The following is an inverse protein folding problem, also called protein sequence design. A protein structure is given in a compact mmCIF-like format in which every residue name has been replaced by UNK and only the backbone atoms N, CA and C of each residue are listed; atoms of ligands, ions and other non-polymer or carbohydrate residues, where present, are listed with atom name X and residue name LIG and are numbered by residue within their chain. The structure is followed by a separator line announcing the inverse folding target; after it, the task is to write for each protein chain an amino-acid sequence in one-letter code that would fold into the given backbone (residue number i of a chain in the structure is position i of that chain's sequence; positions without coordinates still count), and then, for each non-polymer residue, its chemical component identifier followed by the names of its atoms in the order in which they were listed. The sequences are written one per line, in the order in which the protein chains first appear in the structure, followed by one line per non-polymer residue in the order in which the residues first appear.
data_IF_343583459800
#
_entry.id   IF_343583459800
#
_cell.length_a   1.000
_cell.length_b   1.000
_cell.length_c   1.000
_cell.angle_alpha   90.00
_cell.angle_beta   90.00
_cell.angle_gamma   90.00
#
_symmetry.space_group_name_H-M   'P 1'
#
loop_
_entity.id
_entity.type
_entity.pdbx_description
1 polymer ?
#
# COMPACT_ATOMS: atom_id res chain seq x y z
N UNK A 1 -7.47 -48.91 -12.40
CA UNK A 1 -7.25 -48.39 -13.64
C UNK A 1 -6.11 -47.18 -13.11
N UNK A 2 -4.90 -47.60 -13.34
CA UNK A 2 -3.68 -46.78 -12.65
C UNK A 2 -3.69 -45.46 -12.91
N UNK A 3 -3.34 -44.03 -12.37
CA UNK A 3 -3.22 -42.59 -13.58
C UNK A 3 -1.78 -42.71 -13.72
N UNK A 4 -2.05 -42.89 -15.05
CA UNK A 4 -0.44 -42.48 -15.86
C UNK A 4 0.50 -41.42 -15.17
N UNK A 5 1.21 -41.26 -14.72
CA UNK A 5 2.27 -40.54 -13.91
C UNK A 5 2.91 -39.56 -15.29
N UNK A 6 1.90 -38.62 -15.76
CA UNK A 6 2.62 -37.49 -16.74
C UNK A 6 3.92 -37.26 -16.42
N UNK A 7 4.96 -37.61 -17.07
CA UNK A 7 6.66 -37.05 -17.06
C UNK A 7 6.19 -35.75 -16.86
N UNK A 8 7.87 -35.12 -16.64
CA UNK A 8 7.96 -33.29 -15.74
C UNK A 8 8.27 -33.05 -17.40
N UNK A 9 7.10 -32.24 -17.71
CA UNK A 9 7.27 -31.26 -18.78
C UNK A 9 8.43 -30.47 -18.74
N UNK A 10 8.82 -30.66 -20.20
CA UNK A 10 10.01 -29.41 -20.36
C UNK A 10 9.71 -28.49 -20.10
N UNK A 11 10.52 -27.42 -19.47
CA UNK A 11 10.54 -26.70 -18.69
C UNK A 11 10.28 -25.04 -19.24
N UNK A 12 9.34 -24.16 -20.15
CA UNK A 12 9.27 -23.40 -20.96
C UNK A 12 10.25 -22.27 -20.73
N UNK A 13 10.33 -21.29 -21.51
CA UNK A 13 11.56 -19.87 -21.30
C UNK A 13 10.64 -19.33 -19.82
N UNK A 14 9.44 -18.83 -19.90
CA UNK A 14 8.62 -18.63 -18.67
C UNK A 14 8.81 -19.60 -17.22
N UNK A 15 8.75 -20.88 -17.40
CA UNK A 15 9.35 -21.14 -16.39
C UNK A 15 10.99 -21.17 -15.82
N UNK A 16 11.71 -21.20 -16.40
CA UNK A 16 12.87 -20.71 -16.23
C UNK A 16 13.24 -19.14 -15.96
N UNK A 17 12.42 -18.34 -16.29
CA UNK A 17 12.34 -16.87 -15.97
C UNK A 17 11.79 -17.31 -14.31
N UNK A 18 10.58 -17.48 -14.14
CA UNK A 18 10.45 -17.68 -12.65
C UNK A 18 11.07 -18.73 -11.45
N UNK A 19 11.66 -19.65 -11.96
CA UNK A 19 12.70 -19.83 -11.25
C UNK A 19 13.57 -19.17 -10.60
N UNK A 20 13.94 -18.34 -11.68
CA UNK A 20 15.01 -17.42 -11.85
C UNK A 20 14.55 -16.20 -10.83
N UNK A 21 13.20 -16.10 -10.86
CA UNK A 21 12.61 -14.91 -9.75
C UNK A 21 12.59 -15.52 -8.34
N UNK A 22 11.99 -16.46 -8.32
CA UNK A 22 11.79 -17.40 -6.98
C UNK A 22 13.52 -17.50 -6.66
N UNK A 23 14.31 -18.19 -7.17
CA UNK A 23 15.78 -18.21 -6.51
C UNK A 23 16.45 -16.95 -6.19
N UNK A 24 16.35 -15.68 -6.91
CA UNK A 24 16.59 -14.30 -6.59
C UNK A 24 15.91 -13.71 -5.45
N UNK A 25 14.37 -13.98 -5.49
CA UNK A 25 13.85 -13.54 -4.08
C UNK A 25 13.76 -14.07 -3.08
N UNK A 26 13.97 -15.88 -2.90
CA UNK A 26 14.97 -16.67 -1.74
C UNK A 26 16.09 -16.72 -1.28
N UNK A 27 17.42 -15.18 -1.34
CA UNK A 27 18.33 -14.99 -1.47
C UNK A 27 18.21 -13.66 -1.36
N UNK A 28 17.10 -12.85 -1.20
CA UNK A 28 17.20 -11.25 -0.29
C UNK A 28 16.77 -11.78 0.97
N UNK A 29 17.76 -11.23 1.83
CA UNK A 29 17.07 -11.74 3.45
C UNK A 29 16.16 -10.61 3.95
N UNK A 30 15.35 -10.51 4.75
CA UNK A 30 14.52 -10.04 5.26
C UNK A 30 14.60 -8.33 5.49
N UNK A 31 13.62 -7.29 4.98
CA UNK A 31 13.75 -5.81 4.68
C UNK A 31 14.91 -4.99 6.04
N UNK A 32 14.12 -5.81 7.23
CA UNK A 32 14.79 -5.16 8.18
C UNK A 32 16.55 -5.53 8.31
N UNK A 33 16.97 -6.31 8.08
CA UNK A 33 18.10 -6.79 8.07
C UNK A 33 19.26 -6.51 6.94
N UNK A 34 18.31 -6.01 6.11
CA UNK A 34 19.14 -5.34 4.87
C UNK A 34 19.59 -4.20 5.70
N UNK A 35 18.39 -3.17 6.27
CA UNK A 35 18.86 -1.90 6.80
C UNK A 35 20.08 -2.33 8.29
N UNK A 36 19.84 -3.13 8.93
CA UNK A 36 21.37 -3.50 9.99
C UNK A 36 22.64 -3.57 8.91
N UNK A 37 22.70 -4.65 7.70
CA UNK A 37 24.21 -4.04 6.84
C UNK A 37 24.09 -3.17 6.57
N UNK A 38 23.14 -2.52 6.20
CA UNK A 38 23.79 -0.93 5.33
C UNK A 38 24.18 -0.07 6.66
N UNK A 39 23.42 0.14 7.60
CA UNK A 39 23.95 0.63 8.95
C UNK A 39 25.33 0.36 9.04
N UNK A 40 25.54 -0.99 9.19
CA UNK A 40 26.84 -1.89 9.64
C UNK A 40 28.13 -1.28 9.01
N UNK A 41 27.96 -1.51 7.25
CA UNK A 41 28.74 -0.78 5.83
C UNK A 41 28.55 0.52 6.21
N UNK A 42 27.63 1.38 6.01
CA UNK A 42 27.86 2.90 6.33
C UNK A 42 28.89 3.43 6.95
N UNK A 43 28.65 2.82 8.53
CA UNK A 43 29.42 2.92 9.50
C UNK A 43 31.14 2.61 9.06
N UNK A 44 31.23 1.55 8.99
CA UNK A 44 32.57 0.88 8.53
C UNK A 44 33.17 1.70 7.51
N UNK A 45 32.40 2.21 6.70
CA UNK A 45 32.62 2.75 5.26
C UNK A 45 33.28 4.37 5.86
N UNK A 46 32.32 5.03 6.89
CA UNK A 46 32.67 6.12 6.86
C UNK A 46 34.05 6.07 8.51
N UNK A 47 33.79 4.99 8.81
CA UNK A 47 35.11 5.53 9.81
C UNK A 47 36.58 5.16 9.02
N UNK A 48 36.60 4.54 8.08
CA UNK A 48 37.39 4.53 6.83
C UNK A 48 37.95 5.30 6.34
N UNK A 49 37.18 6.30 6.19
CA UNK A 49 37.53 7.38 4.94
C UNK A 49 37.47 8.68 6.10
N UNK A 50 37.11 8.83 7.53
CA UNK A 50 37.84 9.50 8.60
C UNK A 50 39.23 9.57 8.81
N UNK A 51 39.35 8.06 8.79
CA UNK A 51 41.00 7.43 9.02
C UNK A 51 41.83 8.65 8.21
N UNK A 52 41.53 7.75 6.69
CA UNK A 52 42.23 8.65 5.61
C UNK A 52 41.70 9.88 5.41
N UNK A 53 41.65 10.49 6.05
CA UNK A 53 41.32 12.04 6.19
C UNK A 53 40.63 12.58 4.72
N UNK A 54 39.20 11.43 4.55
CA UNK A 54 38.28 12.34 3.19
C UNK A 54 38.04 13.30 3.38
N UNK A 55 38.08 14.41 2.57
CA UNK A 55 37.21 15.52 2.63
C UNK A 55 36.42 15.96 1.23
N UNK A 56 34.83 16.15 0.88
CA UNK A 56 34.63 16.22 0.28
C UNK A 56 34.10 17.90 0.09
N UNK A 57 33.64 18.26 -1.14
CA UNK A 57 32.91 19.07 -1.36
C UNK A 57 31.89 19.09 -1.73
N UNK A 58 30.36 19.36 -0.95
CA UNK A 58 28.91 19.06 -1.43
C UNK A 58 28.71 20.33 -1.97
N UNK A 59 28.40 20.33 -3.76
CA UNK A 59 27.29 20.52 -4.42
C UNK A 59 26.12 21.96 -3.80
N UNK A 60 26.64 22.92 -3.68
CA UNK A 60 25.72 24.26 -2.44
C UNK A 60 26.28 24.07 -0.84
N UNK A 61 27.31 23.79 -0.66
CA UNK A 61 28.21 24.48 0.56
C UNK A 61 29.39 25.41 -0.32
N UNK A 62 29.22 26.18 1.08
CA UNK A 62 30.46 27.22 0.74
C UNK A 62 31.91 26.51 1.36
N UNK A 63 31.88 25.40 1.72
CA UNK A 63 33.06 25.28 3.26
C UNK A 63 32.79 23.36 2.85
N UNK A 64 34.06 22.92 2.91
CA UNK A 64 34.43 21.60 2.53
C UNK A 64 34.08 20.74 3.76
N UNK A 65 33.34 19.57 3.21
CA UNK A 65 32.42 18.36 4.60
C UNK A 65 33.77 17.61 4.87
N UNK A 66 34.23 17.93 6.01
CA UNK A 66 35.23 16.68 6.84
C UNK A 66 33.96 15.30 6.82
N UNK A 67 34.50 14.04 6.07
CA UNK A 67 33.58 12.96 6.86
C UNK A 67 33.55 12.53 8.40
N UNK A 68 33.06 12.18 9.02
CA UNK A 68 32.90 11.79 10.64
C UNK A 68 32.47 10.42 10.60
N UNK A 69 33.62 9.35 11.20
CA UNK A 69 33.27 8.13 11.21
C UNK A 69 31.99 7.83 12.09
N UNK A 70 31.23 6.52 12.15
CA UNK A 70 30.16 6.38 12.95
C UNK A 70 31.10 5.47 14.17
N UNK A 71 31.48 4.70 13.81
CA UNK A 71 32.56 3.72 14.88
C UNK A 71 33.93 4.33 15.50
N UNK A 72 33.83 5.52 15.63
CA UNK A 72 34.83 6.49 16.55
C UNK A 72 34.42 6.70 17.96
N UNK A 73 34.74 7.02 18.82
CA UNK A 73 34.83 7.25 20.01
C UNK A 73 33.61 8.88 20.42
N UNK A 74 33.65 9.82 19.10
CA UNK A 74 32.99 10.73 19.10
C UNK A 74 31.55 10.20 17.86
N UNK A 75 31.69 9.65 17.03
CA UNK A 75 30.38 8.69 16.70
C UNK A 75 29.72 7.73 17.65
N UNK A 76 30.04 6.90 18.31
CA UNK A 76 29.52 6.48 19.21
C UNK A 76 28.56 7.32 20.51
N UNK A 77 29.58 8.24 20.73
CA UNK A 77 28.56 9.07 21.40
C UNK A 77 27.55 9.67 20.72
N UNK A 78 27.75 10.15 19.71
CA UNK A 78 26.59 11.20 18.79
C UNK A 78 25.62 9.81 18.44
N UNK A 79 25.61 8.42 18.52
CA UNK A 79 24.77 7.77 17.97
C UNK A 79 23.83 7.56 19.51
N UNK A 80 24.52 6.78 20.42
CA UNK A 80 23.52 7.08 21.70
C UNK A 80 23.15 8.23 21.68
N UNK A 81 23.53 9.13 21.69
CA UNK A 81 22.60 10.42 22.32
C UNK A 81 21.86 10.62 21.24
N UNK A 82 21.94 11.01 20.05
CA UNK A 82 20.60 10.88 19.45
C UNK A 82 20.05 10.14 18.61
N UNK A 83 19.80 8.49 19.27
CA UNK A 83 19.33 7.46 18.80
C UNK A 83 17.22 7.84 18.78
N UNK A 84 17.77 8.23 19.79
CA UNK A 84 15.71 8.42 20.30
C UNK A 84 15.24 9.42 19.23
N UNK A 85 15.93 10.55 19.23
CA UNK A 85 15.62 11.95 18.39
C UNK A 85 15.39 11.58 17.08
N UNK A 86 16.57 10.44 16.35
CA UNK A 86 16.46 10.33 15.03
C UNK A 86 15.36 9.38 14.40
N UNK A 87 15.07 8.55 15.54
CA UNK A 87 13.88 7.45 15.70
C UNK A 87 12.17 8.44 15.63
N UNK A 88 11.88 9.46 16.65
CA UNK A 88 11.17 10.25 16.91
C UNK A 88 10.76 11.28 15.66
N UNK A 89 12.04 12.02 15.33
CA UNK A 89 12.13 12.88 14.24
C UNK A 89 11.88 11.98 12.68
N UNK A 90 12.10 10.53 12.55
CA UNK A 90 11.66 9.98 11.36
C UNK A 90 10.24 10.39 10.54
N UNK A 91 10.82 11.51 9.78
CA UNK A 91 9.07 11.99 9.14
C UNK A 91 8.00 11.12 9.01
N UNK A 92 8.55 9.35 8.63
CA UNK A 92 7.25 8.66 8.10
C UNK A 92 6.73 8.49 9.64
N UNK A 93 7.06 8.17 10.46
CA UNK A 93 6.64 8.09 11.86
C UNK A 93 5.69 9.01 12.38
N UNK A 94 6.02 9.87 12.05
CA UNK A 94 4.66 11.26 12.19
C UNK A 94 3.49 10.73 11.52
N UNK A 95 3.42 10.93 10.70
CA UNK A 95 2.55 10.87 9.48
C UNK A 95 1.87 9.54 9.05
N UNK A 96 2.56 8.27 9.43
CA UNK A 96 1.87 7.01 8.97
C UNK A 96 1.20 6.67 10.32
N UNK A 97 1.24 7.15 11.60
CA UNK A 97 0.65 6.25 12.69
C UNK A 97 -0.67 7.50 12.84
N UNK A 98 -1.00 8.53 12.41
CA UNK A 98 -2.50 8.78 12.32
C UNK A 98 -3.32 8.08 11.73
N UNK A 99 -2.96 7.97 10.39
CA UNK A 99 -3.18 6.99 9.21
C UNK A 99 -3.27 5.63 9.28
N UNK A 100 -2.73 5.55 10.37
CA UNK A 100 -3.06 3.90 10.47
C UNK A 100 -3.65 3.73 11.65
N UNK A 101 -3.87 4.53 12.42
CA UNK A 101 -5.14 4.65 13.63
C UNK A 101 -6.67 5.01 12.80
N UNK A 102 -6.44 5.74 12.03
CA UNK A 102 -7.92 5.98 10.94
C UNK A 102 -8.32 4.82 10.29
N UNK A 103 -7.25 4.36 10.11
CA UNK A 103 -7.44 3.00 8.79
C UNK A 103 -8.28 1.74 9.95
N UNK A 104 -7.63 1.55 10.89
CA UNK A 104 -7.77 0.71 12.09
C UNK A 104 -8.58 0.82 12.48
N UNK A 105 -9.55 1.60 12.57
CA UNK A 105 -10.90 2.50 13.63
C UNK A 105 -11.80 1.87 12.27
N UNK A 106 -11.55 2.25 11.23
CA UNK A 106 -12.10 1.61 9.49
C UNK A 106 -12.20 0.22 9.34
N UNK A 107 -11.40 -0.38 9.80
CA UNK A 107 -11.06 -1.71 9.53
C UNK A 107 -11.86 -2.16 10.54
N UNK A 108 -11.56 -2.40 11.79
CA UNK A 108 -12.41 -2.86 12.99
C UNK A 108 -13.88 -2.71 13.07
N UNK A 109 -13.98 -1.40 12.69
CA UNK A 109 -15.59 -1.75 12.82
C UNK A 109 -16.50 -2.06 11.81
N UNK A 110 -15.89 -2.88 10.82
CA UNK A 110 -16.40 -3.61 9.43
C UNK A 110 -16.71 -2.93 8.31
N UNK A 111 -16.54 -1.53 8.31
CA UNK A 111 -16.98 -0.10 7.10
C UNK A 111 -16.69 -0.69 5.93
N UNK A 112 -14.76 -0.93 5.68
CA UNK A 112 -14.05 -1.18 4.57
C UNK A 112 -14.63 -2.75 4.26
N UNK A 113 -14.44 -3.72 4.96
CA UNK A 113 -14.76 -5.23 4.71
C UNK A 113 -16.74 -4.95 4.18
N UNK A 114 -17.59 -3.94 4.94
CA UNK A 114 -19.14 -3.76 4.26
C UNK A 114 -18.88 -3.45 2.68
N UNK A 115 -17.97 -2.51 2.75
CA UNK A 115 -18.57 -1.71 1.40
C UNK A 115 -17.61 -2.82 0.80
N UNK A 116 -16.14 -3.35 0.35
CA UNK A 116 -16.37 -4.67 -0.64
C UNK A 116 -17.24 -5.68 -0.71
N UNK A 117 -18.23 -5.74 0.52
CA UNK A 117 -18.99 -6.59 0.27
C UNK A 117 -20.67 -6.14 -0.81
N UNK A 118 -20.36 -5.00 -0.67
CA UNK A 118 -21.61 -3.89 -0.98
C UNK A 118 -21.20 -3.95 -2.49
N UNK A 119 -19.76 -3.85 -2.98
CA UNK A 119 -19.16 -3.37 -4.62
C UNK A 119 -19.54 -4.57 -4.72
N UNK A 120 -19.10 -5.50 -4.48
CA UNK A 120 -19.27 -7.12 -5.00
C UNK A 120 -20.64 -7.44 -5.13
N UNK A 121 -21.82 -7.53 -4.48
CA UNK A 121 -22.78 -8.07 -4.20
C UNK A 121 -23.78 -7.57 -4.87
N UNK A 122 -23.71 -6.26 -5.26
CA UNK A 122 -24.55 -5.22 -6.35
C UNK A 122 -23.76 -5.28 -7.78
N UNK A 123 -22.53 -5.75 -7.94
CA UNK A 123 -22.68 -6.11 -9.56
C UNK A 123 -23.12 -6.93 -9.91
N UNK A 124 -23.34 -6.88 -11.41
CA UNK A 124 -23.67 -7.08 -12.59
C UNK A 124 -22.92 -8.71 -12.81
N UNK A 125 -23.41 -9.80 -13.45
CA UNK A 125 -21.83 -11.09 -13.43
C UNK A 125 -20.85 -10.64 -14.62
N UNK A 126 -21.60 -9.88 -15.70
CA UNK A 126 -20.24 -9.22 -16.59
C UNK A 126 -19.32 -8.24 -16.10
N UNK A 127 -20.13 -7.13 -14.93
CA UNK A 127 -18.85 -6.31 -14.78
C UNK A 127 -18.15 -6.81 -13.88
N UNK A 128 -18.34 -8.12 -13.28
CA UNK A 128 -17.78 -8.74 -11.65
C UNK A 128 -15.97 -8.44 -11.48
N UNK A 129 -15.38 -9.18 -12.72
CA UNK A 129 -14.03 -9.00 -13.29
C UNK A 129 -13.42 -7.72 -12.87
N UNK A 130 -14.19 -6.75 -13.42
CA UNK A 130 -13.22 -5.30 -13.55
C UNK A 130 -13.90 -4.72 -12.01
N UNK A 131 -14.95 -5.37 -11.40
CA UNK A 131 -15.32 -4.52 -9.62
C UNK A 131 -14.42 -4.96 -9.06
N UNK A 132 -14.01 -6.61 -9.12
CA UNK A 132 -12.66 -7.47 -8.50
C UNK A 132 -11.22 -6.54 -8.55
N UNK A 133 -11.21 -6.53 -9.64
CA UNK A 133 -9.71 -5.81 -10.17
C UNK A 133 -9.73 -4.14 -9.75
N UNK A 134 -10.60 -3.34 -9.60
CA UNK A 134 -10.94 -1.86 -9.01
C UNK A 134 -10.48 -2.17 -7.44
N UNK A 135 -11.38 -2.78 -7.19
CA UNK A 135 -11.52 -3.20 -5.90
C UNK A 135 -10.16 -4.09 -4.96
N UNK A 136 -9.54 -4.74 -5.62
CA UNK A 136 -8.75 -5.20 -5.55
C UNK A 136 -7.21 -4.16 -4.88
N UNK A 137 -7.25 -2.76 -6.18
CA UNK A 137 -6.23 -1.96 -6.37
C UNK A 137 -6.69 -0.85 -5.36
N UNK A 138 -7.87 -0.26 -4.97
CA UNK A 138 -8.38 0.33 -4.00
C UNK A 138 -8.44 -0.22 -2.53
N UNK A 139 -8.39 -1.98 -2.60
CA UNK A 139 -7.95 -2.42 -1.05
C UNK A 139 -7.15 -1.86 -1.04
N UNK A 140 -6.06 -1.59 -0.99
CA UNK A 140 -4.27 -0.93 -0.44
C UNK A 140 -4.87 -0.15 0.72
N UNK A 141 -5.97 0.59 1.10
CA UNK A 141 -5.80 1.41 1.74
C UNK A 141 -6.24 0.64 3.17
N UNK A 142 -6.43 -1.18 2.87
CA UNK A 142 -6.64 -1.75 4.23
C UNK A 142 -5.04 -2.10 4.28
N UNK A 143 -4.21 -1.99 3.68
CA UNK A 143 -2.93 -2.26 3.82
C UNK A 143 -2.68 -3.96 3.65
N UNK A 144 -1.90 -4.91 4.51
CA UNK A 144 -1.80 -5.77 4.50
C UNK A 144 -2.94 -6.80 4.78
N UNK A 145 -4.36 -6.16 5.20
CA UNK A 145 -5.68 -7.02 5.37
C UNK A 145 -6.06 -7.13 4.49
N UNK A 146 -5.81 -6.15 3.29
CA UNK A 146 -6.47 -6.34 1.43
C UNK A 146 -6.06 -7.95 1.12
N UNK A 147 -5.04 -8.58 1.10
CA UNK A 147 -4.82 -9.54 0.84
C UNK A 147 -5.62 -11.37 1.71
N UNK A 148 -5.77 -10.64 2.55
CA UNK A 148 -6.86 -11.56 3.65
C UNK A 148 -8.52 -11.48 2.99
N UNK A 149 -8.68 -10.03 3.05
CA UNK A 149 -10.46 -10.56 2.24
C UNK A 149 -10.80 -10.14 1.75
N UNK A 150 -10.09 -9.73 0.01
CA UNK A 150 -9.99 -9.53 -0.91
C UNK A 150 -10.32 -10.84 -1.62
N UNK A 151 -9.02 -11.50 -1.84
CA UNK A 151 -9.33 -13.02 -2.72
C UNK A 151 -10.99 -13.61 -2.37
N UNK A 152 -10.47 -14.39 -0.69
CA UNK A 152 -12.05 -15.16 -0.49
C UNK A 152 -13.34 -14.80 -1.01
N UNK A 153 -13.27 -13.15 -0.53
CA UNK A 153 -14.86 -12.42 -1.12
C UNK A 153 -14.78 -12.35 -2.47
N UNK A 154 -13.92 -12.43 -3.38
CA UNK A 154 -13.80 -12.27 -4.97
C UNK A 154 -14.53 -13.80 -5.45
N UNK A 155 -13.93 -14.74 -4.65
CA UNK A 155 -14.11 -16.08 -5.25
C UNK A 155 -15.45 -16.70 -5.01
N UNK A 156 -16.32 -16.46 -3.65
CA UNK A 156 -17.54 -16.37 -3.29
C UNK A 156 -18.21 -15.35 -4.16
N UNK A 157 -17.87 -14.25 -4.35
CA UNK A 157 -19.10 -13.67 -5.25
C UNK A 157 -19.45 -13.99 -6.98
N UNK A 158 -17.87 -14.77 -7.04
CA UNK A 158 -17.43 -15.08 -8.69
C UNK A 158 -18.52 -16.24 -8.70
N UNK A 159 -18.49 -17.37 -7.55
CA UNK A 159 -19.50 -18.65 -7.36
C UNK A 159 -20.92 -18.11 -7.55
N UNK A 160 -21.17 -17.53 -6.88
CA UNK A 160 -22.74 -16.87 -6.72
C UNK A 160 -23.29 -16.53 -7.90
N UNK A 161 -22.24 -15.55 -8.65
CA UNK A 161 -22.68 -15.16 -10.52
C UNK A 161 -22.16 -16.07 -10.88
N UNK A 162 -22.42 -17.48 -11.02
CA UNK A 162 -21.94 -18.26 -12.01
C UNK A 162 -20.69 -18.15 -12.80
N UNK A 163 -19.59 -17.61 -12.16
CA UNK A 163 -18.61 -17.58 -13.30
C UNK A 163 -17.33 -18.48 -11.80
N UNK A 164 -16.09 -18.69 -12.53
CA UNK A 164 -15.20 -19.63 -11.95
C UNK A 164 -14.86 -18.84 -10.58
N UNK A 165 -14.61 -19.44 -9.35
CA UNK A 165 -14.31 -18.79 -8.31
C UNK A 165 -13.05 -18.44 -7.67
N UNK A 166 -12.04 -19.58 -8.56
CA UNK A 166 -10.55 -19.27 -8.80
C UNK A 166 -9.99 -18.43 -9.53
N UNK A 167 -10.44 -17.76 -10.22
CA UNK A 167 -10.49 -16.84 -11.30
C UNK A 167 -11.00 -15.46 -10.16
N UNK A 168 -11.50 -15.17 -9.79
CA UNK A 168 -12.10 -14.35 -8.41
C UNK A 168 -10.48 -14.16 -7.69
N UNK A 169 -10.27 -15.29 -6.97
CA UNK A 169 -9.65 -15.44 -5.84
C UNK A 169 -7.71 -14.82 -6.69
N UNK A 170 -7.91 -15.68 -7.81
CA UNK A 170 -6.36 -15.45 -8.12
C UNK A 170 -6.00 -13.77 -8.65
N UNK A 171 -7.26 -13.46 -9.17
CA UNK A 171 -8.01 -12.32 -9.79
C UNK A 171 -7.82 -11.07 -8.50
N UNK A 172 -8.52 -11.14 -7.47
CA UNK A 172 -8.63 -10.33 -6.51
C UNK A 172 -7.03 -10.35 -5.85
N UNK A 173 -6.23 -11.53 -5.57
CA UNK A 173 -5.10 -11.29 -5.10
C UNK A 173 -3.83 -10.74 -5.67
N UNK A 174 -3.91 -10.96 -7.31
CA UNK A 174 -3.34 -10.48 -8.37
C UNK A 174 -3.69 -8.65 -8.42
N UNK A 175 -4.90 -8.58 -8.70
CA UNK A 175 -5.00 -7.01 -8.04
C UNK A 175 -4.80 -5.96 -7.29
N UNK A 176 -4.95 -7.08 -5.66
CA UNK A 176 -4.63 -6.38 -4.74
C UNK A 176 -2.55 -5.93 -4.35
N UNK A 177 -2.32 -7.16 -4.78
CA UNK A 177 -0.42 -6.86 -4.99
C UNK A 177 0.14 -6.10 -6.41
N UNK A 178 -0.48 -6.00 -7.32
CA UNK A 178 0.03 -5.12 -8.34
C UNK A 178 -0.57 -3.92 -8.43
N UNK A 179 -1.57 -3.59 -7.10
CA UNK A 179 -2.21 -2.34 -7.66
C UNK A 179 -1.77 -1.83 -5.60
N UNK A 180 -0.42 -2.67 -4.89
CA UNK A 180 -0.28 -2.10 -3.37
C UNK A 180 -0.21 -0.24 -3.34
N UNK A 181 0.18 0.37 -4.30
CA UNK A 181 1.03 1.80 -4.80
C UNK A 181 0.28 2.47 -4.94
N UNK A 182 -1.48 2.43 -5.75
CA UNK A 182 -1.80 3.36 -6.13
C UNK A 182 -3.30 2.90 -5.85
N UNK A 183 -3.93 4.47 -5.42
CA UNK A 183 -5.58 4.39 -5.24
C UNK A 183 -5.85 6.09 -5.22
N UNK A 184 -7.15 5.78 -5.01
CA UNK A 184 -7.73 7.07 -5.48
C UNK A 184 -7.99 7.73 -4.14
N UNK A 185 -8.00 7.42 -3.04
CA UNK A 185 -7.96 7.88 -1.35
C UNK A 185 -6.44 7.99 -1.42
N UNK A 186 -5.87 9.17 -0.97
CA UNK A 186 -4.60 9.04 0.13
C UNK A 186 -4.41 8.06 0.64
N UNK A 187 -3.03 7.51 0.99
CA UNK A 187 -2.98 6.18 1.54
C UNK A 187 -1.69 6.35 2.59
N UNK A 188 -1.55 5.62 3.87
CA UNK A 188 -0.36 5.74 4.36
C UNK A 188 0.82 5.30 3.59
N UNK A 189 0.82 4.95 2.64
CA UNK A 189 2.24 4.55 1.61
C UNK A 189 2.53 5.98 0.89
N UNK A 190 1.35 6.47 0.73
CA UNK A 190 1.58 8.08 -0.13
C UNK A 190 2.19 9.17 0.82
N UNK A 191 1.95 9.18 2.26
CA UNK A 191 2.76 9.54 3.57
C UNK A 191 4.01 9.37 3.92
N UNK A 192 4.05 7.95 3.42
CA UNK A 192 5.45 7.33 3.78
C UNK A 192 6.79 8.12 2.79
N UNK A 193 6.08 7.79 1.45
CA UNK A 193 6.75 7.90 0.19
C UNK A 193 7.25 9.36 0.27
N UNK A 194 6.40 10.76 0.81
CA UNK A 194 6.14 11.68 0.91
C UNK A 194 7.31 11.79 1.94
N UNK A 195 7.20 11.33 2.95
CA UNK A 195 8.18 11.46 4.28
C UNK A 195 9.41 11.45 4.07
N UNK A 196 9.75 10.13 3.38
CA UNK A 196 10.99 9.64 2.98
C UNK A 196 11.57 10.67 1.63
N UNK A 197 11.11 11.19 0.60
CA UNK A 197 11.49 11.86 -0.06
C UNK A 197 12.07 13.17 0.30
N UNK A 198 11.31 13.79 1.29
CA UNK A 198 11.12 15.15 1.77
C UNK A 198 13.00 14.96 2.46
N UNK A 199 13.21 13.45 3.88
CA UNK A 199 13.78 13.55 4.31
C UNK A 199 15.54 13.56 3.83
N UNK A 200 15.30 12.71 2.33
CA UNK A 200 16.63 12.45 1.81
C UNK A 200 17.33 14.35 0.80
N UNK A 201 16.43 15.37 0.65
CA UNK A 201 16.32 16.87 0.17
C UNK A 201 17.29 16.97 1.37
N UNK A 202 16.83 17.27 2.58
CA UNK A 202 17.58 17.78 3.82
C UNK A 202 18.99 17.63 3.94
N UNK A 203 19.86 16.51 3.05
CA UNK A 203 20.90 16.30 2.96
C UNK A 203 21.30 16.96 2.02
N UNK A 204 20.76 17.77 0.83
CA UNK A 204 21.38 18.83 -0.07
C UNK A 204 21.27 20.10 0.55
N UNK A 205 22.70 20.66 1.14
CA UNK A 205 22.44 22.05 1.32
C UNK A 205 22.51 23.15 0.39
N UNK A 206 21.54 23.82 0.59
CA UNK A 206 21.59 25.35 -0.63
C UNK A 206 20.56 25.19 -2.34
N UNK A 207 19.71 23.51 -1.95
CA UNK A 207 18.93 23.17 -2.36
C UNK A 207 17.27 24.06 -1.85
N UNK A 208 16.97 25.24 -2.86
CA UNK A 208 15.76 25.34 -2.36
C UNK A 208 14.70 24.11 -3.15
N UNK A 209 13.50 23.10 -2.49
CA UNK A 209 12.92 22.44 -2.86
C UNK A 209 11.27 22.68 -2.38
N UNK A 210 10.30 22.39 -3.19
CA UNK A 210 9.14 21.98 -2.58
C UNK A 210 8.69 21.20 -1.76
N UNK A 211 8.83 20.77 -0.56
CA UNK A 211 8.20 20.15 0.29
C UNK A 211 7.36 18.92 -0.35
N UNK A 212 7.55 17.72 -0.33
CA UNK A 212 6.71 16.90 -0.68
C UNK A 212 5.74 15.89 -0.11
N UNK A 213 4.45 16.17 -0.46
CA UNK A 213 3.38 16.05 0.33
C UNK A 213 2.11 14.80 -0.23
N UNK A 214 1.91 14.28 0.65
CA UNK A 214 0.73 13.02 0.70
C UNK A 214 -0.06 13.08 -0.98
N UNK A 215 -0.14 14.16 -1.03
CA UNK A 215 -1.05 14.47 -2.05
C UNK A 215 -0.32 14.99 -3.56
N UNK A 216 0.75 15.03 -3.46
CA UNK A 216 1.56 15.09 -4.66
C UNK A 216 1.52 14.08 -5.72
N UNK A 217 1.05 12.77 -5.89
CA UNK A 217 1.28 12.06 -6.04
C UNK A 217 -0.21 11.79 -6.67
N UNK A 218 -1.18 12.36 -6.28
CA UNK A 218 -2.85 12.17 -6.21
C UNK A 218 -3.36 11.68 -7.20
N UNK A 219 -3.15 12.94 -8.08
CA UNK A 219 -3.39 12.91 -9.60
C UNK A 219 -2.95 11.69 -10.61
N UNK A 220 -1.95 10.91 -10.57
CA UNK A 220 -1.32 9.57 -10.96
C UNK A 220 -1.87 8.75 -10.42
N UNK A 221 -2.22 8.86 -9.23
CA UNK A 221 -2.42 7.46 -7.99
C UNK A 221 -4.31 7.42 -8.86
N UNK A 222 -5.07 8.28 -9.28
CA UNK A 222 -6.05 8.24 -9.36
C UNK A 222 -6.24 7.73 -10.81
N UNK A 223 -5.37 8.02 -11.59
CA UNK A 223 -5.70 7.63 -12.90
C UNK A 223 -4.71 6.06 -13.18
N UNK A 224 -4.13 5.99 -12.05
CA UNK A 224 -3.39 4.63 -12.72
C UNK A 224 -3.89 3.70 -12.01
N UNK A 225 -5.02 4.16 -10.63
CA UNK A 225 -5.55 3.37 -10.42
C UNK A 225 -6.67 2.69 -10.75
N UNK A 226 -7.48 3.36 -11.82
CA UNK A 226 -8.80 3.13 -12.68
C UNK A 226 -7.88 2.50 -14.09
N UNK A 227 -7.02 2.66 -14.30
CA UNK A 227 -6.44 1.52 -15.53
C UNK A 227 -5.91 0.36 -14.71
N UNK A 228 -5.38 0.22 -13.61
CA UNK A 228 -4.91 -1.03 -13.00
C UNK A 228 -6.14 -1.55 -12.89
N UNK A 229 -7.43 -1.12 -12.39
CA UNK A 229 -8.34 -1.76 -12.07
C UNK A 229 -8.96 -2.45 -13.20
N UNK A 230 -9.02 -1.89 -14.70
CA UNK A 230 -9.76 -2.40 -15.76
C UNK A 230 -8.85 -3.45 -16.07
N UNK A 231 -7.02 -2.84 -16.20
CA UNK A 231 -6.14 -3.73 -16.87
C UNK A 231 -6.54 -5.30 -15.40
N UNK A 232 -6.41 -5.38 -14.46
CA UNK A 232 -6.93 -6.45 -14.14
C UNK A 232 -8.11 -7.38 -14.39
N UNK A 233 -9.23 -6.41 -14.03
CA UNK A 233 -10.14 -7.21 -14.15
C UNK A 233 -10.42 -7.47 -16.07
N UNK A 234 -9.94 -7.45 -16.94
CA UNK A 234 -9.83 -7.51 -18.38
C UNK A 234 -8.64 -8.75 -18.22
N UNK A 235 -8.03 -9.15 -17.64
CA UNK A 235 -7.11 -10.11 -17.64
C UNK A 235 -8.18 -11.30 -16.76
N UNK A 236 -8.30 -10.61 -15.68
CA UNK A 236 -9.63 -11.72 -14.73
C UNK A 236 -10.41 -12.66 -16.14
N UNK A 237 -11.09 -11.22 -16.69
CA UNK A 237 -12.42 -12.01 -17.69
C UNK A 237 -12.02 -12.82 -18.47
N UNK A 238 -11.09 -12.06 -19.54
CA UNK A 238 -10.45 -12.37 -21.09
C UNK A 238 -8.99 -13.56 -20.50
N UNK A 239 -8.67 -13.87 -19.60
CA UNK A 239 -7.23 -14.29 -19.80
C UNK A 239 -7.21 -15.90 -18.41
N UNK A 240 -7.65 -15.79 -17.70
CA UNK A 240 -7.33 -16.14 -16.32
C UNK A 240 -8.82 -17.34 -16.13
N UNK A 241 -9.93 -16.73 -16.52
CA UNK A 241 -11.03 -17.27 -16.03
C UNK A 241 -11.84 -18.34 -17.47
N UNK A 242 -11.31 -17.99 -18.80
CA UNK A 242 -11.06 -18.75 -19.68
C UNK A 242 -9.81 -20.01 -19.97
N UNK A 243 -8.94 -19.54 -19.39
CA UNK A 243 -7.82 -20.95 -19.31
C UNK A 243 -8.44 -21.73 -18.34
N UNK A 244 -8.81 -21.27 -17.20
CA UNK A 244 -9.33 -22.40 -15.76
C UNK A 244 -10.59 -23.40 -16.64
N UNK A 245 -11.43 -22.99 -17.05
CA UNK A 245 -12.63 -23.60 -18.17
C UNK A 245 -11.77 -24.29 -18.96
N UNK A 246 -10.47 -23.89 -20.21
CA UNK A 246 -9.89 -24.99 -20.97
C UNK A 246 -9.50 -25.83 -19.97
N UNK A 247 -8.95 -25.91 -18.53
CA UNK A 247 -8.16 -26.62 -18.09
C UNK A 247 -9.23 -27.54 -17.43
N UNK A 248 -10.79 -27.55 -17.52
CA UNK A 248 -11.43 -28.25 -16.41
C UNK A 248 -10.66 -28.17 -15.01
N UNK A 249 -10.39 -26.60 -14.49
CA UNK A 249 -10.38 -26.67 -13.10
C UNK A 249 -11.17 -27.06 -12.47
N UNK A 250 -11.60 -27.94 -10.94
CA UNK A 250 -12.37 -27.79 -10.17
C UNK A 250 -12.93 -26.57 -9.59
N UNK A 251 -13.90 -26.51 -9.87
CA UNK A 251 -15.26 -25.14 -9.07
C UNK A 251 -15.26 -25.72 -8.02
N UNK A 252 -15.36 -27.08 -7.05
CA UNK A 252 -15.59 -27.39 -6.09
C UNK A 252 -14.82 -26.63 -4.87
N UNK A 253 -15.37 -26.56 -3.93
CA UNK A 253 -14.81 -26.18 -2.50
C UNK A 253 -14.09 -27.43 -1.46
N UNK A 254 -12.84 -27.45 -1.82
CA UNK A 254 -12.69 -28.54 -0.65
C UNK A 254 -12.67 -27.79 1.09
N UNK A 255 -13.55 -28.96 1.10
CA UNK A 255 -13.71 -28.10 2.71
C UNK A 255 -12.37 -28.53 3.61
N UNK A 256 -11.57 -27.62 3.67
CA UNK A 256 -10.42 -28.10 4.93
C UNK A 256 -11.23 -28.16 6.20
N UNK A 257 -11.06 -29.40 6.97
CA UNK A 257 -11.66 -29.70 8.15
C UNK A 257 -11.02 -28.64 9.50
N UNK A 258 -9.81 -28.09 8.93
CA UNK A 258 -8.80 -27.42 10.10
C UNK A 258 -8.91 -25.98 10.16
N UNK A 259 -9.76 -25.27 9.22
CA UNK A 259 -9.34 -23.75 9.85
C UNK A 259 -10.54 -23.52 10.77
N UNK A 260 -9.35 -23.33 12.01
CA UNK A 260 -9.76 -22.67 13.43
C UNK A 260 -10.63 -21.46 12.88
N UNK A 261 -11.79 -21.25 12.59
CA UNK A 261 -12.77 -20.07 12.28
C UNK A 261 -13.00 -19.23 13.47
N UNK A 262 -11.86 -18.40 13.63
CA UNK A 262 -12.92 -17.40 14.75
C UNK A 262 -13.80 -16.40 14.10
N UNK A 263 -14.60 -16.27 15.25
CA UNK A 263 -15.77 -16.05 14.46
C UNK A 263 -16.09 -14.94 13.96
N UNK A 264 -15.00 -13.79 14.44
CA UNK A 264 -14.91 -12.26 13.47
C UNK A 264 -14.31 -12.96 11.60
N UNK A 265 -13.57 -13.84 11.51
CA UNK A 265 -13.75 -14.31 9.73
C UNK A 265 -15.01 -14.76 9.34
N UNK A 266 -15.22 -15.88 9.89
CA UNK A 266 -17.06 -16.46 9.53
C UNK A 266 -17.62 -15.15 9.26
N UNK A 267 -18.17 -14.05 10.10
CA UNK A 267 -18.73 -13.17 9.91
C UNK A 267 -18.66 -12.03 8.53
N UNK A 268 -17.12 -11.69 8.19
CA UNK A 268 -16.37 -10.86 7.62
C UNK A 268 -16.84 -12.08 5.90
N UNK A 269 -16.78 -13.12 6.15
CA UNK A 269 -16.71 -14.34 4.75
C UNK A 269 -18.46 -14.02 4.24
N UNK A 270 -19.71 -13.75 4.51
CA UNK A 270 -20.82 -13.43 4.01
C UNK A 270 -20.45 -12.76 3.36
N UNK A 271 -21.57 -13.49 1.90
CA UNK A 271 -20.98 -12.28 0.94
C UNK A 271 -22.52 -11.29 0.94
N UNK A 272 -23.63 -11.41 1.97
CA UNK A 272 -24.54 -10.60 1.83
C UNK A 272 -24.66 -9.41 3.36
N UNK A 273 -24.81 -8.46 2.94
CA UNK A 273 -24.65 -7.16 3.90
C UNK A 273 -26.11 -7.55 4.42
N UNK A 274 -26.07 -7.65 5.92
CA UNK A 274 -27.46 -7.21 6.69
C UNK A 274 -27.94 -5.86 6.81
N UNK A 275 -29.33 -5.64 7.22
CA UNK A 275 -30.34 -4.30 7.16
C UNK A 275 -29.12 -3.37 8.04
N UNK A 276 -28.46 -3.86 9.28
CA UNK A 276 -28.00 -3.06 10.03
C UNK A 276 -26.27 -2.57 9.41
N UNK A 277 -25.78 -3.47 8.65
CA UNK A 277 -24.69 -3.06 8.29
C UNK A 277 -24.89 -1.92 6.90
N UNK A 278 -26.17 -2.44 6.06
CA UNK A 278 -26.59 -1.40 4.79
C UNK A 278 -27.17 0.34 5.93
N UNK A 279 -27.56 0.26 6.50
CA UNK A 279 -27.81 1.53 7.31
C UNK A 279 -26.34 1.63 8.17
N UNK A 280 -25.65 1.35 8.21
CA UNK A 280 -24.08 1.67 9.38
C UNK A 280 -23.41 2.12 8.00
N UNK A 281 -23.73 1.84 6.74
CA UNK A 281 -22.92 2.06 5.55
C UNK A 281 -23.03 2.94 5.15
N UNK A 282 -24.64 3.56 5.05
CA UNK A 282 -25.20 4.93 4.36
C UNK A 282 -24.79 6.04 5.72
N UNK A 283 -25.38 5.74 6.76
CA UNK A 283 -24.93 6.77 7.78
C UNK A 283 -23.25 6.85 7.82
N UNK A 284 -22.30 6.00 7.43
CA UNK A 284 -21.40 6.39 7.16
C UNK A 284 -20.81 7.65 6.19
N UNK A 285 -21.14 7.14 5.14
CA UNK A 285 -21.02 7.94 3.95
C UNK A 285 -21.25 9.08 4.25
N UNK A 286 -22.84 9.42 4.65
CA UNK A 286 -23.37 10.96 5.13
C UNK A 286 -22.64 11.87 6.20
N UNK A 287 -21.75 10.93 7.23
CA UNK A 287 -21.02 11.34 7.95
C UNK A 287 -19.96 11.40 7.37
N UNK A 288 -19.53 11.03 6.61
CA UNK A 288 -17.90 11.73 5.55
C UNK A 288 -18.55 12.82 4.94
N UNK A 289 -19.80 12.55 4.16
CA UNK A 289 -20.05 14.10 3.53
C UNK A 289 -20.45 15.15 4.23
N UNK A 290 -21.00 15.39 5.56
CA UNK A 290 -20.99 15.86 6.29
C UNK A 290 -19.91 16.53 6.94
N UNK A 291 -19.04 15.98 7.23
CA UNK A 291 -17.27 16.26 7.63
C UNK A 291 -16.52 16.94 6.80
N UNK A 292 -16.94 16.42 5.08
CA UNK A 292 -16.12 17.29 3.98
C UNK A 292 -16.75 18.53 3.38
N UNK A 293 -18.25 18.95 3.93
CA UNK A 293 -18.64 19.65 4.08
C UNK A 293 -18.23 20.78 4.72
N UNK A 294 -18.21 20.64 6.11
CA UNK A 294 -17.79 21.43 7.30
C UNK A 294 -16.46 22.10 6.91
N UNK A 295 -15.49 21.04 6.66
CA UNK A 295 -13.88 20.87 6.27
C UNK A 295 -13.94 21.95 5.08
N UNK A 296 -14.53 21.83 4.10
CA UNK A 296 -15.06 22.85 2.96
C UNK A 296 -15.56 24.26 3.32
N UNK A 297 -16.44 24.53 4.57
CA UNK A 297 -17.21 26.07 4.69
C UNK A 297 -15.83 26.20 5.83
N UNK A 298 -15.26 25.81 6.31
CA UNK A 298 -14.10 26.08 6.74
C UNK A 298 -12.71 26.84 6.56
N UNK A 299 -12.61 26.00 5.11
CA UNK A 299 -11.26 26.12 4.56
C UNK A 299 -11.61 27.28 3.08
N UNK A 300 -12.37 26.76 3.17
CA UNK A 300 -12.49 27.99 1.42
C UNK A 300 -13.39 29.27 1.82
N UNK A 301 -13.32 29.65 2.86
CA UNK A 301 -13.64 31.09 3.09
C UNK A 301 -12.39 32.06 2.82
N UNK A 302 -12.33 32.94 2.13
CA UNK A 302 -11.28 34.16 1.97
C UNK A 302 -10.17 34.30 3.79
N UNK A 303 -10.70 34.42 4.65
CA UNK A 303 -10.41 34.66 6.05
C UNK A 303 -10.05 33.52 6.73
N UNK A 304 -9.82 32.19 6.01
CA UNK A 304 -9.76 30.81 6.56
C UNK A 304 -8.45 30.90 6.94
N UNK A 305 -7.90 30.05 7.90
CA UNK A 305 -6.91 30.30 8.72
C UNK A 305 -5.88 29.11 7.94
N UNK A 306 -6.61 28.50 7.26
CA UNK A 306 -6.07 27.52 6.61
C UNK A 306 -5.43 27.86 5.00
N UNK A 307 -5.39 28.78 4.89
CA UNK A 307 -4.55 29.17 3.36
C UNK A 307 -3.29 30.08 4.07
N UNK A 308 -2.72 30.12 2.41
CA UNK A 308 -1.43 30.90 2.73
C UNK A 308 -1.50 32.12 2.68
N UNK A 309 -0.38 33.05 2.67
CA UNK A 309 0.01 34.78 2.95
C UNK A 309 -0.91 34.97 1.46
N UNK A 310 -0.87 34.34 0.35
CA UNK A 310 -1.44 34.86 -0.54
C UNK A 310 -3.07 34.48 -0.63
N UNK A 311 -3.55 34.10 0.31
CA UNK A 311 -4.55 33.52 -0.18
C UNK A 311 -5.24 32.25 -0.81
N UNK A 312 -4.24 31.56 -1.19
CA UNK A 312 -4.15 30.35 -2.05
C UNK A 312 -3.51 28.95 -0.97
N UNK A 313 -3.20 27.64 -1.43
CA UNK A 313 -3.20 26.68 -1.28
C UNK A 313 -1.65 26.24 -1.43
N UNK A 314 -1.31 26.67 -2.53
CA UNK A 314 0.08 26.11 -2.88
C UNK A 314 1.18 27.30 -2.91
N UNK A 315 2.66 27.06 -2.57
CA UNK A 315 2.68 25.42 -2.56
C UNK A 315 3.32 24.93 -1.17
N UNK A 316 2.80 25.59 -0.41
CA UNK A 316 2.61 25.61 1.29
C UNK A 316 1.37 26.40 1.63
N UNK A 317 0.51 25.52 2.77
CA UNK A 317 -0.46 26.57 3.74
C UNK A 317 -0.16 25.40 4.73
N UNK A 318 -1.30 26.13 5.71
CA UNK A 318 -1.34 25.44 7.27
C UNK A 318 -1.92 23.83 6.38
N UNK A 319 -3.07 23.85 5.61
CA UNK A 319 -4.01 23.00 5.24
C UNK A 319 -2.93 21.52 4.89
N UNK A 320 -2.25 22.28 3.83
CA UNK A 320 -1.33 21.22 3.31
C UNK A 320 -0.67 20.26 4.39
N UNK A 321 0.07 21.43 5.20
CA UNK A 321 0.67 20.75 6.67
C UNK A 321 -0.03 19.70 7.44
N UNK A 322 -1.35 20.33 7.32
CA UNK A 322 -1.84 19.34 8.93
C UNK A 322 -2.89 18.29 7.84
N UNK A 323 -2.77 18.07 6.43
CA UNK A 323 -4.13 17.30 5.58
C UNK A 323 -3.29 15.73 5.99
N UNK A 324 -2.35 15.32 7.17
CA UNK A 324 -2.73 14.02 7.36
C UNK A 324 -3.24 14.05 9.18
N UNK A 325 -3.34 15.37 9.63
CA UNK A 325 -4.46 15.33 10.85
C UNK A 325 -5.36 16.25 10.78
#
# INVERSE_FOLDING_TARGET
MTAAQTGPAKSGLTDRALNWVEWAGNKLPEPFMLFIVLFLITGAVSTGMEMAGVVVSVPGSDEPTVIKGLFTGEGMAWLTTNLGINYIGFPPLVTVMPILLAIGIAQHSGLLAAAIRKLFGSAPAWLLPYVVGFVGVVSSIMADSAFVVVPPLAALVFKAAGRHPVAGLLGGFAAAGAGYSTNIFPTSLDALFAGITTSVMDALPGFEFTAVNPVSNWWFNIVSSLILGFVAGFIIDKLIEPRLRRQNVPVDEVAVEDAEDSAESAEQMRAALTPTENKGLLVAVLSGVLLTALILLAVLPEGSPWRNEDGGFLPKSPLLSSIVF
#
